data_IF_325933812823
#
_entry.id   IF_325933812823
#
_cell.length_a   1.000
_cell.length_b   1.000
_cell.length_c   1.000
_cell.angle_alpha   90.00
_cell.angle_beta   90.00
_cell.angle_gamma   90.00
#
_symmetry.space_group_name_H-M   'P 1'
#
loop_
_entity.id
_entity.type
_entity.pdbx_description
1 polymer ?
#
# COMPACT_ATOMS: atom_id res chain seq x y z
N UNK A 1 -4.32 15.06 -8.84
CA UNK A 1 -2.59 15.39 -8.84
C UNK A 1 -1.94 14.25 -8.59
N UNK A 2 -2.25 13.52 -9.86
CA UNK A 2 -1.30 11.89 -9.49
C UNK A 2 -0.74 12.07 -10.90
N UNK A 3 -0.52 12.79 -12.05
CA UNK A 3 -0.12 12.56 -13.26
C UNK A 3 1.00 12.57 -13.67
N UNK A 4 2.22 12.89 -12.51
CA UNK A 4 3.57 12.15 -12.80
C UNK A 4 4.17 11.46 -11.75
N UNK A 5 3.77 10.41 -11.22
CA UNK A 5 4.59 9.63 -10.43
C UNK A 5 5.58 8.87 -10.66
N UNK A 6 4.95 7.98 -11.99
CA UNK A 6 6.25 7.39 -12.88
C UNK A 6 6.08 8.14 -14.29
N UNK A 7 7.73 8.46 -14.37
CA UNK A 7 8.07 8.85 -15.53
C UNK A 7 9.09 7.83 -16.09
N UNK A 8 9.53 7.65 -17.30
CA UNK A 8 10.78 6.96 -17.54
C UNK A 8 12.30 6.93 -16.86
N UNK A 9 12.20 8.28 -16.08
CA UNK A 9 13.17 9.03 -15.37
C UNK A 9 13.08 8.14 -14.04
N UNK A 10 12.02 7.86 -13.30
CA UNK A 10 11.94 7.35 -12.39
C UNK A 10 11.29 6.01 -11.84
N UNK A 11 11.36 5.27 -10.83
CA UNK A 11 10.63 4.41 -10.28
C UNK A 11 10.09 4.85 -9.24
N UNK A 12 8.75 4.90 -9.11
CA UNK A 12 7.45 5.33 -7.71
C UNK A 12 7.25 4.05 -7.20
N UNK A 13 6.75 3.74 -5.80
CA UNK A 13 6.49 3.47 -4.81
C UNK A 13 5.62 3.53 -3.90
N UNK A 14 4.42 2.73 -3.45
CA UNK A 14 3.37 3.83 -2.25
C UNK A 14 3.42 2.29 -1.55
N UNK A 15 4.34 2.49 -0.60
CA UNK A 15 4.57 1.72 1.33
C UNK A 15 3.38 1.97 1.88
N UNK A 16 2.50 0.62 2.31
CA UNK A 16 1.35 0.80 3.59
C UNK A 16 2.56 -0.04 4.39
N UNK A 17 2.20 0.79 5.51
CA UNK A 17 2.90 0.29 6.76
C UNK A 17 1.52 -0.11 7.54
N UNK A 18 1.66 -1.26 8.00
CA UNK A 18 0.12 -1.53 8.86
C UNK A 18 0.51 -2.53 9.94
N UNK A 19 0.03 -1.29 11.46
CA UNK A 19 0.82 -1.55 12.49
C UNK A 19 -0.90 -2.80 13.14
N UNK A 20 -0.85 -3.92 12.36
CA UNK A 20 -2.01 -4.81 12.71
C UNK A 20 -1.65 -6.26 12.31
N UNK A 21 -0.82 -6.34 13.12
CA UNK A 21 -0.23 -8.00 12.92
C UNK A 21 -1.13 -9.52 12.85
N UNK A 22 -2.44 -9.28 12.82
CA UNK A 22 -3.08 -10.31 12.71
C UNK A 22 -3.46 -10.16 11.34
N UNK A 23 -3.66 -9.07 10.56
CA UNK A 23 -4.12 -8.96 9.43
C UNK A 23 -3.31 -9.94 7.89
N UNK A 24 -4.01 -10.78 7.26
CA UNK A 24 -3.41 -11.59 5.88
C UNK A 24 -3.28 -10.84 4.54
N UNK A 25 -4.20 -9.78 4.47
CA UNK A 25 -4.19 -8.70 3.18
C UNK A 25 -4.53 -7.30 3.65
N UNK A 26 -3.99 -6.14 2.10
CA UNK A 26 -4.63 -5.26 2.04
C UNK A 26 -5.35 -4.86 1.16
N UNK A 27 -6.48 -4.29 1.37
CA UNK A 27 -7.30 -3.52 0.60
C UNK A 27 -8.34 -2.43 0.83
N UNK A 28 -7.91 -1.53 -0.12
CA UNK A 28 -8.63 -0.25 -0.07
C UNK A 28 -10.37 -0.30 0.34
N UNK A 29 -10.74 0.48 1.33
CA UNK A 29 -11.82 0.25 1.88
C UNK A 29 -12.62 1.20 0.79
N UNK A 30 -13.38 0.62 -0.11
CA UNK A 30 -14.12 1.88 -0.84
C UNK A 30 -15.61 1.47 -0.53
N UNK A 31 -16.18 1.21 0.27
CA UNK A 31 -17.59 1.52 0.71
C UNK A 31 -17.75 2.49 1.30
N UNK A 32 -16.48 3.28 2.39
CA UNK A 32 -16.00 4.71 2.62
C UNK A 32 -15.30 5.62 1.96
N UNK A 33 -14.36 5.06 0.96
CA UNK A 33 -13.59 5.91 -0.02
C UNK A 33 -13.67 5.46 -1.25
N UNK A 34 -14.70 5.70 -2.13
CA UNK A 34 -14.37 4.53 -3.08
C UNK A 34 -13.54 5.65 -4.43
N UNK A 35 -13.30 6.95 -3.86
CA UNK A 35 -12.39 7.78 -4.78
C UNK A 35 -10.70 7.56 -4.64
N UNK A 36 -10.71 7.36 -3.48
CA UNK A 36 -9.08 6.73 -2.71
C UNK A 36 -9.25 5.38 -3.76
N UNK A 37 -10.27 4.36 -3.37
CA UNK A 37 -9.84 3.00 -4.12
C UNK A 37 -9.55 3.42 -5.57
N UNK A 38 -10.61 4.12 -6.10
CA UNK A 38 -10.32 4.34 -7.59
C UNK A 38 -9.10 5.06 -8.27
N UNK A 39 -8.27 5.81 -7.47
CA UNK A 39 -7.27 6.44 -7.34
C UNK A 39 -6.10 5.80 -7.40
N UNK A 40 -5.95 4.60 -6.38
CA UNK A 40 -4.79 3.76 -5.88
C UNK A 40 -5.03 2.63 -6.86
N UNK A 41 -5.88 2.26 -7.84
CA UNK A 41 -6.26 1.56 -8.85
C UNK A 41 -5.40 2.27 -9.62
N UNK A 42 -6.01 3.30 -10.24
CA UNK A 42 -5.01 4.40 -11.25
C UNK A 42 -3.65 4.53 -10.63
N UNK A 43 -2.97 4.48 -9.95
CA UNK A 43 -1.64 5.10 -9.71
C UNK A 43 -1.37 3.87 -10.19
N UNK A 44 -1.53 2.65 -9.82
CA UNK A 44 -0.85 1.16 -9.82
C UNK A 44 -1.17 0.52 -11.69
N UNK A 45 -2.15 1.32 -12.29
CA UNK A 45 -2.26 0.91 -13.43
C UNK A 45 -1.06 1.83 -14.47
N UNK A 46 -0.55 3.25 -13.55
CA UNK A 46 0.35 3.82 -14.38
C UNK A 46 2.07 4.01 -14.32
N UNK A 47 2.03 1.86 -13.41
CA UNK A 47 3.15 1.90 -13.06
C UNK A 47 4.24 2.02 -11.88
N UNK A 48 3.12 2.32 -11.28
CA UNK A 48 3.62 2.94 -9.72
C UNK A 48 3.37 1.40 -8.78
N UNK A 49 4.09 0.81 -8.14
CA UNK A 49 4.09 -0.26 -7.51
C UNK A 49 3.66 -0.05 -6.25
N UNK A 50 2.79 -0.49 -5.51
CA UNK A 50 2.19 -0.81 -4.29
C UNK A 50 2.49 -1.85 -3.50
N UNK A 51 3.15 -1.50 -2.44
CA UNK A 51 3.62 -2.73 -1.45
C UNK A 51 2.60 -2.68 -0.18
N UNK A 52 2.38 -3.66 0.89
CA UNK A 52 2.23 -3.62 2.19
C UNK A 52 3.13 -4.36 2.75
N UNK A 53 3.50 -3.71 3.92
CA UNK A 53 4.40 -4.51 5.21
C UNK A 53 3.52 -4.67 6.63
N UNK A 54 3.87 -5.54 7.74
CA UNK A 54 3.02 -5.50 8.85
C UNK A 54 3.91 -5.27 9.46
N UNK A 55 3.60 -4.46 10.94
CA UNK A 55 5.07 -4.05 12.08
C UNK A 55 3.96 -4.89 13.35
N UNK A 56 4.84 -5.24 13.96
CA UNK A 56 5.04 -5.95 15.59
C UNK A 56 5.47 -4.74 16.38
N UNK A 57 5.08 -4.65 17.61
CA UNK A 57 5.15 -4.04 18.77
C UNK A 57 6.12 -4.60 19.29
N UNK A 58 6.81 -4.58 20.24
CA UNK A 58 7.33 -5.34 21.52
C UNK A 58 7.97 -4.16 22.14
N UNK A 59 6.93 -3.48 22.96
CA UNK A 59 7.48 -2.07 23.97
C UNK A 59 8.94 -1.94 24.56
N UNK A 60 10.14 -0.79 23.97
CA UNK A 60 9.85 0.38 23.17
C UNK A 60 10.13 -0.15 22.05
N UNK A 61 10.07 -1.56 20.99
CA UNK A 61 10.79 -1.63 19.95
C UNK A 61 9.45 -1.90 19.01
N UNK A 62 9.61 -1.27 17.37
CA UNK A 62 9.18 -2.03 16.66
C UNK A 62 9.82 -2.88 15.85
N UNK A 63 9.35 -4.46 15.35
CA UNK A 63 9.73 -4.90 13.98
C UNK A 63 9.08 -5.07 12.81
N UNK A 64 9.60 -5.67 11.81
CA UNK A 64 8.80 -5.85 10.18
C UNK A 64 8.66 -6.94 10.98
N UNK A 65 7.03 -7.44 10.61
CA UNK A 65 6.36 -8.89 11.15
C UNK A 65 6.07 -10.08 9.79
N UNK A 66 5.84 -8.88 8.57
CA UNK A 66 5.84 -9.68 7.07
C UNK A 66 6.00 -8.28 6.44
N UNK A 67 6.92 -8.86 5.62
CA UNK A 67 7.29 -7.57 4.51
C UNK A 67 6.65 -7.78 2.67
N UNK A 68 5.56 -8.81 2.96
CA UNK A 68 5.04 -9.42 1.55
C UNK A 68 3.56 -9.53 1.85
N UNK A 69 3.29 -8.49 2.38
CA UNK A 69 1.41 -8.71 2.75
C UNK A 69 1.08 -8.87 1.23
N UNK A 70 0.10 -9.68 0.62
CA UNK A 70 -0.91 -9.90 -0.38
C UNK A 70 -1.70 -8.61 -0.33
N UNK A 71 -1.86 -8.02 -1.39
CA UNK A 71 -2.16 -6.76 -1.68
C UNK A 71 -3.59 -6.50 -2.56
N UNK A 72 -4.88 -6.72 -2.56
CA UNK A 72 -6.16 -6.63 -3.33
C UNK A 72 -6.51 -5.46 -3.90
N UNK A 73 -6.27 -4.68 -4.82
CA UNK A 73 -6.66 -3.23 -5.50
C UNK A 73 -7.38 -3.49 -6.68
N UNK A 74 -9.13 -4.17 -6.33
CA UNK A 74 -9.81 -4.58 -7.42
C UNK A 74 -11.24 -3.77 -6.71
#
# INVERSE_FOLDING_TARGET
>A
MSKELHTDEYEAYVMFVIQRPDVERFQPYRDVDPDFASSLADVQNNGVEVHAVTTGFEPPHYHLQNDDLSIQID
#
